data_IF_876959762982
#
_entry.id   IF_876959762982
#
_cell.length_a   1.000
_cell.length_b   1.000
_cell.length_c   1.000
_cell.angle_alpha   90.00
_cell.angle_beta   90.00
_cell.angle_gamma   90.00
#
_symmetry.space_group_name_H-M   'P 1'
#
loop_
_entity.id
_entity.type
_entity.pdbx_description
1 polymer ?
#
# COMPACT_ATOMS: atom_id res chain seq x y z
N UNK A 1 -23.35 11.12 9.41
CA UNK A 1 -24.09 9.94 8.79
C UNK A 1 -23.06 9.51 7.67
N UNK A 2 -22.87 8.12 7.79
CA UNK A 2 -22.04 7.80 6.95
C UNK A 2 -22.19 7.54 5.65
N UNK A 3 -22.20 7.81 4.39
CA UNK A 3 -22.58 7.73 3.20
C UNK A 3 -22.76 6.65 2.70
N UNK A 4 -24.18 6.26 2.18
CA UNK A 4 -24.08 4.57 1.40
C UNK A 4 -23.45 4.92 0.41
N UNK A 5 -22.88 3.38 0.44
CA UNK A 5 -22.54 3.26 -1.04
C UNK A 5 -23.52 3.44 -2.41
N UNK A 6 -22.65 4.38 -3.17
CA UNK A 6 -23.83 4.16 -4.49
C UNK A 6 -24.55 2.63 -4.64
N UNK A 7 -25.68 2.72 -5.31
CA UNK A 7 -25.84 1.41 -5.43
C UNK A 7 -26.01 1.35 -6.86
N UNK A 8 -25.50 -0.12 -7.40
CA UNK A 8 -25.31 0.01 -8.78
C UNK A 8 -26.32 -0.31 -9.41
N UNK A 9 -26.32 0.52 -10.69
CA UNK A 9 -27.53 0.17 -11.58
C UNK A 9 -28.23 -1.16 -11.82
N UNK A 10 -29.38 -1.42 -11.61
CA UNK A 10 -30.05 -2.81 -11.55
C UNK A 10 -30.19 -3.44 -12.62
N UNK A 11 -29.67 -2.89 -14.19
CA UNK A 11 -29.91 -2.84 -15.46
C UNK A 11 -28.24 -3.42 -15.81
N UNK A 12 -26.99 -2.91 -14.99
CA UNK A 12 -26.15 -3.66 -15.62
C UNK A 12 -25.85 -5.11 -14.80
N UNK A 13 -25.39 -5.95 -15.56
CA UNK A 13 -25.15 -7.55 -15.37
C UNK A 13 -24.11 -7.70 -14.06
N UNK A 14 -24.37 -8.32 -13.27
CA UNK A 14 -23.60 -8.88 -11.89
C UNK A 14 -22.40 -9.51 -12.49
N UNK A 15 -21.76 -8.85 -12.05
CA UNK A 15 -20.07 -9.66 -12.08
C UNK A 15 -20.37 -11.51 -11.84
N UNK A 16 -20.11 -12.79 -12.34
CA UNK A 16 -20.39 -14.19 -12.16
C UNK A 16 -19.26 -14.21 -10.57
N UNK A 17 -19.67 -15.35 -10.09
CA UNK A 17 -18.70 -15.77 -8.49
C UNK A 17 -17.67 -16.71 -9.40
N UNK A 18 -16.22 -16.40 -8.91
CA UNK A 18 -15.39 -17.17 -9.53
C UNK A 18 -14.79 -18.51 -8.87
N UNK A 19 -14.05 -19.32 -9.43
CA UNK A 19 -14.23 -20.81 -8.97
C UNK A 19 -13.73 -20.79 -7.34
N UNK A 20 -13.17 -20.14 -6.91
CA UNK A 20 -12.71 -20.05 -5.59
C UNK A 20 -14.33 -19.68 -4.68
N UNK A 21 -14.91 -18.50 -4.85
CA UNK A 21 -15.63 -17.98 -4.51
C UNK A 21 -17.40 -18.77 -4.67
N UNK A 22 -17.03 -20.40 -5.61
CA UNK A 22 -18.46 -21.02 -5.10
C UNK A 22 -17.85 -22.25 -4.73
N UNK A 23 -16.55 -22.45 -4.53
CA UNK A 23 -16.37 -23.63 -3.27
C UNK A 23 -16.73 -22.45 -2.26
N UNK A 24 -16.21 -21.25 -1.80
CA UNK A 24 -16.71 -20.91 -0.16
C UNK A 24 -17.97 -20.80 -0.09
N UNK A 25 -18.82 -20.82 -0.85
CA UNK A 25 -20.56 -20.81 -1.18
C UNK A 25 -20.76 -22.10 -0.70
N UNK A 26 -19.93 -22.62 -1.28
CA UNK A 26 -20.87 -24.36 -1.03
C UNK A 26 -20.53 -24.55 0.22
N UNK A 27 -19.15 -24.40 1.03
CA UNK A 27 -18.29 -24.97 2.08
C UNK A 27 -18.18 -23.82 2.97
N UNK A 28 -19.12 -22.70 2.84
CA UNK A 28 -19.51 -21.72 3.61
C UNK A 28 -19.69 -21.76 5.34
N UNK A 29 -20.66 -22.78 5.25
CA UNK A 29 -21.46 -23.12 6.72
C UNK A 29 -20.36 -24.26 7.55
N UNK A 30 -20.00 -25.29 6.84
CA UNK A 30 -19.29 -25.75 7.14
C UNK A 30 -17.47 -25.61 8.15
N UNK A 31 -17.07 -24.51 7.20
CA UNK A 31 -16.36 -23.53 7.68
C UNK A 31 -16.26 -22.74 8.72
N UNK A 32 -17.41 -22.40 8.86
CA UNK A 32 -17.94 -21.43 10.10
C UNK A 32 -18.71 -22.59 11.49
N UNK A 33 -19.16 -23.58 10.80
CA UNK A 33 -18.95 -24.34 12.33
C UNK A 33 -18.25 -24.97 12.75
N UNK A 34 -16.99 -24.97 12.11
CA UNK A 34 -15.77 -25.61 12.30
C UNK A 34 -14.75 -24.45 12.66
N UNK A 35 -15.10 -23.19 13.07
CA UNK A 35 -14.64 -22.26 13.77
C UNK A 35 -15.39 -21.97 15.22
N UNK A 36 -15.19 -21.44 15.98
CA UNK A 36 -15.28 -21.37 17.43
C UNK A 36 -16.03 -19.80 16.82
N UNK A 37 -17.40 -20.06 17.47
CA UNK A 37 -18.66 -19.27 17.50
C UNK A 37 -18.03 -17.46 17.66
N UNK A 38 -16.99 -17.19 18.51
CA UNK A 38 -16.50 -15.89 18.45
C UNK A 38 -15.41 -15.42 17.32
N UNK A 39 -15.19 -16.08 16.98
CA UNK A 39 -14.37 -16.28 15.22
C UNK A 39 -14.03 -14.53 14.85
N UNK A 40 -13.55 -13.89 14.49
CA UNK A 40 -14.08 -12.56 13.53
C UNK A 40 -14.57 -13.05 11.91
N UNK A 41 -15.39 -12.73 11.37
CA UNK A 41 -15.61 -13.56 10.14
C UNK A 41 -14.26 -13.31 8.89
N UNK A 42 -13.23 -12.77 9.32
CA UNK A 42 -12.46 -12.84 8.58
C UNK A 42 -11.09 -14.10 9.04
N UNK A 43 -11.19 -14.94 10.32
CA UNK A 43 -10.65 -16.04 10.21
C UNK A 43 -11.75 -17.41 8.85
N UNK A 44 -12.82 -17.00 8.71
CA UNK A 44 -13.74 -18.13 7.69
C UNK A 44 -13.06 -17.83 6.08
N UNK A 45 -12.62 -16.31 6.03
CA UNK A 45 -11.81 -16.81 4.58
C UNK A 45 -10.51 -17.42 4.74
N UNK A 46 -9.48 -16.69 5.65
CA UNK A 46 -8.37 -17.76 5.71
C UNK A 46 -8.53 -18.65 5.84
N UNK A 47 -9.29 -19.71 6.15
CA UNK A 47 -9.87 -21.08 6.28
C UNK A 47 -10.07 -21.60 5.71
N UNK A 48 -11.02 -20.94 4.74
CA UNK A 48 -11.55 -21.10 3.19
C UNK A 48 -10.00 -20.91 2.48
N UNK A 49 -8.82 -20.13 2.20
CA UNK A 49 -8.36 -20.12 1.41
C UNK A 49 -7.41 -21.31 1.66
N UNK A 50 -7.09 -21.98 2.52
CA UNK A 50 -6.28 -22.94 3.50
C UNK A 50 -7.27 -24.44 2.75
N UNK A 51 -8.09 -24.48 2.90
CA UNK A 51 -8.95 -25.31 2.41
C UNK A 51 -8.57 -25.39 1.07
N UNK A 52 -9.22 -24.56 0.39
CA UNK A 52 -9.19 -24.13 -1.32
C UNK A 52 -7.62 -24.35 -1.77
N UNK A 53 -6.60 -24.40 -1.11
CA UNK A 53 -5.22 -24.54 -1.79
C UNK A 53 -5.10 -25.96 -1.55
N UNK A 54 -5.61 -26.67 0.21
CA UNK A 54 -5.61 -27.93 0.32
C UNK A 54 -6.27 -29.00 -0.91
N UNK A 55 -7.63 -28.66 -1.74
CA UNK A 55 -8.03 -29.18 -2.69
C UNK A 55 -7.06 -29.69 -3.66
N UNK A 56 -7.19 -30.84 -4.10
CA UNK A 56 -6.30 -31.08 -5.30
C UNK A 56 -6.87 -30.66 -6.55
N UNK A 57 -6.31 -30.45 -7.90
CA UNK A 57 -6.74 -29.85 -8.67
C UNK A 57 -7.97 -30.58 -9.61
N UNK A 58 -8.38 -31.63 -9.41
CA UNK A 58 -9.17 -32.31 -10.03
C UNK A 58 -10.32 -31.85 -9.28
N UNK A 59 -10.34 -31.64 -7.85
CA UNK A 59 -11.62 -31.44 -7.39
C UNK A 59 -11.59 -29.53 -7.54
N UNK A 60 -10.83 -29.05 -7.85
CA UNK A 60 -11.06 -27.42 -8.12
C UNK A 60 -11.23 -27.35 -9.82
N UNK A 61 -11.29 -28.45 -10.72
CA UNK A 61 -11.57 -28.31 -12.11
C UNK A 61 -13.60 -28.53 -12.15
N UNK A 62 -14.12 -28.80 -11.31
CA UNK A 62 -15.60 -28.01 -11.67
C UNK A 62 -15.79 -26.76 -11.38
N UNK A 63 -15.39 -26.56 -10.11
CA UNK A 63 -16.01 -25.23 -10.20
C UNK A 63 -14.98 -24.10 -10.86
N UNK A 64 -13.69 -24.82 -11.11
CA UNK A 64 -12.89 -23.89 -12.78
C UNK A 64 -14.20 -23.77 -13.76
N UNK A 65 -14.67 -24.82 -14.39
CA UNK A 65 -15.30 -25.07 -14.79
C UNK A 65 -16.48 -24.11 -14.73
N UNK A 66 -17.00 -24.31 -13.82
CA UNK A 66 -18.25 -23.78 -13.38
C UNK A 66 -18.12 -22.05 -13.90
N UNK A 67 -17.15 -21.96 -13.02
CA UNK A 67 -16.60 -20.38 -12.70
C UNK A 67 -16.50 -19.73 -14.19
N UNK A 68 -15.79 -20.45 -15.27
CA UNK A 68 -15.45 -20.06 -16.51
C UNK A 68 -17.00 -20.21 -17.33
N UNK A 69 -17.98 -21.02 -17.35
CA UNK A 69 -19.19 -21.32 -17.67
C UNK A 69 -19.90 -19.52 -17.25
N UNK A 70 -20.12 -19.59 -15.84
CA UNK A 70 -20.90 -18.46 -15.59
C UNK A 70 -19.82 -17.04 -16.22
N UNK A 71 -18.60 -16.95 -16.41
CA UNK A 71 -17.93 -16.02 -16.89
C UNK A 71 -18.59 -15.64 -18.88
N UNK A 72 -18.76 -16.35 -18.94
CA UNK A 72 -19.18 -16.98 -20.49
C UNK A 72 -20.74 -16.33 -20.57
N UNK A 73 -21.60 -16.82 -19.74
CA UNK A 73 -22.75 -16.44 -19.68
C UNK A 73 -22.62 -14.73 -19.28
N UNK A 74 -22.01 -14.48 -18.28
CA UNK A 74 -21.73 -12.71 -17.91
C UNK A 74 -21.64 -12.20 -19.47
N UNK A 75 -20.51 -12.86 -19.95
CA UNK A 75 -19.72 -11.66 -20.76
C UNK A 75 -20.35 -11.69 -22.43
N UNK A 76 -21.86 -13.01 -22.36
CA UNK A 76 -23.08 -13.08 -23.33
C UNK A 76 -23.66 -11.26 -22.71
N UNK A 77 -24.21 -11.15 -21.51
CA UNK A 77 -25.28 -10.73 -20.99
C UNK A 77 -24.92 -9.57 -20.82
N UNK A 78 -23.21 -9.11 -20.83
CA UNK A 78 -22.67 -7.99 -20.46
C UNK A 78 -22.63 -7.27 -22.75
N UNK A 79 -22.35 -8.30 -23.20
CA UNK A 79 -22.25 -7.67 -24.66
C UNK A 79 -23.29 -7.69 -25.06
N UNK A 80 -24.16 -7.85 -24.42
CA UNK A 80 -26.10 -8.03 -24.67
C UNK A 80 -26.47 -6.31 -24.24
N UNK A 81 -25.71 -6.07 -23.02
CA UNK A 81 -26.01 -5.33 -21.82
C UNK A 81 -25.65 -3.34 -22.98
N UNK A 82 -24.15 -4.16 -23.44
CA UNK A 82 -23.45 -3.02 -24.49
C UNK A 82 -24.28 -2.60 -25.72
N UNK A 83 -24.59 -3.51 -26.40
CA UNK A 83 -25.46 -3.57 -27.68
C UNK A 83 -26.84 -2.83 -27.30
N UNK A 84 -27.64 -2.85 -26.21
CA UNK A 84 -28.59 -2.41 -26.18
C UNK A 84 -28.56 -0.89 -25.65
N UNK A 85 -27.31 -0.51 -25.69
CA UNK A 85 -26.90 1.11 -25.58
C UNK A 85 -26.44 1.53 -24.23
N UNK A 86 -26.42 0.19 -22.90
CA UNK A 86 -25.88 -0.09 -21.73
C UNK A 86 -24.51 0.75 -21.41
N UNK A 87 -24.40 1.97 -20.62
CA UNK A 87 -23.19 2.12 -20.50
C UNK A 87 -23.28 1.99 -19.27
N UNK A 88 -21.59 1.52 -19.06
CA UNK A 88 -21.00 1.14 -17.62
C UNK A 88 -20.36 2.31 -17.32
N UNK A 89 -21.05 2.83 -16.26
CA UNK A 89 -19.99 4.00 -15.91
C UNK A 89 -18.72 4.08 -15.24
N UNK A 90 -18.35 4.26 -15.84
CA UNK A 90 -16.76 4.89 -15.61
C UNK A 90 -16.62 4.83 -14.11
N UNK A 91 -16.21 3.71 -13.44
CA UNK A 91 -16.04 4.17 -11.80
C UNK A 91 -14.91 5.07 -12.05
N UNK A 92 -15.23 6.57 -11.54
CA UNK A 92 -14.51 7.26 -11.53
C UNK A 92 -13.75 6.89 -10.24
N UNK A 93 -12.40 6.89 -10.53
CA UNK A 93 -10.97 6.64 -9.40
C UNK A 93 -11.86 7.30 -8.09
N UNK A 94 -12.28 7.30 -7.00
CA UNK A 94 -12.92 8.13 -5.87
C UNK A 94 -11.24 8.67 -5.24
N UNK A 95 -11.20 9.85 -5.48
CA UNK A 95 -10.37 10.11 -4.26
C UNK A 95 -10.08 9.62 -3.27
N UNK A 96 -9.19 8.90 -2.92
CA UNK A 96 -8.87 8.35 -1.14
C UNK A 96 -9.27 8.69 -0.08
N UNK A 97 -10.48 9.07 -0.21
CA UNK A 97 -11.31 9.59 1.83
C UNK A 97 -11.98 8.45 1.91
N UNK A 98 -11.24 7.93 2.61
CA UNK A 98 -11.18 6.87 3.35
C UNK A 98 -9.74 5.47 3.15
N UNK A 99 -9.53 5.07 3.99
CA UNK A 99 -8.46 4.85 4.49
C UNK A 99 -7.09 4.34 3.13
N UNK A 100 -5.85 5.57 3.68
CA UNK A 100 -4.93 5.54 3.71
C UNK A 100 -4.87 4.50 5.22
N UNK A 101 -5.02 2.97 5.09
CA UNK A 101 -4.68 2.22 5.71
C UNK A 101 -3.17 2.73 6.19
N UNK A 102 -3.12 3.62 6.85
CA UNK A 102 -1.65 3.82 7.74
C UNK A 102 -0.85 2.54 7.30
N UNK A 103 0.19 1.66 6.56
CA UNK A 103 0.93 0.98 6.29
C UNK A 103 1.49 1.19 8.17
N UNK A 104 0.73 0.20 9.17
CA UNK A 104 0.99 0.20 10.45
C UNK A 104 2.28 0.91 10.61
N UNK A 105 3.25 1.66 11.22
CA UNK A 105 4.21 2.34 11.08
C UNK A 105 4.32 1.29 11.74
N UNK A 106 5.72 0.26 12.03
CA UNK A 106 5.98 -0.88 12.63
C UNK A 106 6.61 0.55 13.55
N UNK A 107 6.41 0.17 15.31
CA UNK A 107 6.48 1.08 16.25
C UNK A 107 8.21 0.74 15.96
N UNK A 108 9.05 2.19 15.65
CA UNK A 108 9.80 2.20 15.46
C UNK A 108 10.35 1.88 17.12
N UNK A 109 11.43 0.78 17.14
CA UNK A 109 11.75 0.04 18.46
C UNK A 109 12.37 1.56 18.84
N UNK A 110 11.76 1.66 20.08
CA UNK A 110 12.81 3.26 20.98
C UNK A 110 14.38 3.07 20.75
N UNK A 111 14.85 1.86 20.70
CA UNK A 111 16.42 1.46 20.61
C UNK A 111 17.12 1.10 19.74
N UNK A 112 16.12 1.36 18.72
CA UNK A 112 16.48 1.27 17.30
C UNK A 112 17.52 2.76 17.03
N UNK A 113 18.79 2.78 16.71
CA UNK A 113 19.54 3.91 16.23
C UNK A 113 18.71 4.62 15.13
N UNK A 114 18.78 5.75 15.02
CA UNK A 114 17.96 6.34 14.24
C UNK A 114 18.80 6.69 13.23
N UNK A 115 18.44 6.74 11.90
CA UNK A 115 18.87 6.72 10.53
C UNK A 115 20.18 8.17 10.48
N UNK A 116 21.41 8.01 10.09
CA UNK A 116 21.90 9.28 9.74
C UNK A 116 21.73 9.86 8.93
N UNK A 117 21.84 11.56 9.63
CA UNK A 117 21.61 12.67 7.91
C UNK A 117 22.45 12.22 6.88
N UNK A 118 21.90 12.43 5.88
CA UNK A 118 23.22 12.22 4.58
C UNK A 118 23.43 14.14 4.50
N UNK A 119 24.71 13.90 3.20
CA UNK A 119 25.07 15.02 2.70
C UNK A 119 24.30 16.26 2.93
N UNK A 120 23.36 15.93 1.81
CA UNK A 120 22.57 16.81 1.25
C UNK A 120 21.33 17.34 2.68
N UNK A 121 20.70 16.55 3.77
CA UNK A 121 20.22 17.21 4.84
C UNK A 121 21.14 18.25 5.54
N UNK A 122 22.60 17.92 5.78
CA UNK A 122 23.33 19.05 6.43
C UNK A 122 23.59 20.33 5.62
N UNK A 123 23.92 20.12 4.59
CA UNK A 123 23.55 21.13 3.55
C UNK A 123 22.39 22.17 3.63
N UNK A 124 20.61 20.95 3.87
CA UNK A 124 19.93 21.89 3.41
C UNK A 124 19.92 22.91 5.19
N UNK A 125 20.44 21.87 5.98
CA UNK A 125 20.07 22.51 7.08
C UNK A 125 20.61 23.97 7.19
N UNK A 126 21.96 24.27 6.59
CA UNK A 126 23.02 25.39 6.32
C UNK A 126 22.75 26.40 5.74
N UNK A 127 21.68 26.00 4.63
CA UNK A 127 21.12 26.52 3.13
C UNK A 127 19.78 27.30 3.05
N UNK A 128 18.99 26.26 4.42
CA UNK A 128 17.19 26.77 3.87
C UNK A 128 17.06 27.86 4.52
N UNK A 129 17.69 28.77 5.13
CA UNK A 129 17.51 30.35 5.49
C UNK A 129 18.13 30.83 4.92
N UNK A 130 19.04 31.11 4.53
CA UNK A 130 19.73 31.80 3.17
C UNK A 130 18.68 31.85 2.00
N UNK A 131 18.49 30.43 1.60
CA UNK A 131 17.17 30.23 0.47
C UNK A 131 15.69 30.46 0.75
N UNK A 132 15.28 30.72 2.16
CA UNK A 132 13.81 31.55 2.48
C UNK A 132 13.92 32.58 2.76
N UNK A 133 15.50 33.45 3.02
CA UNK A 133 15.42 34.40 2.79
C UNK A 133 15.83 35.20 1.37
N UNK A 134 16.06 34.71 0.44
CA UNK A 134 16.05 34.90 -1.11
C UNK A 134 14.97 35.02 -1.42
N UNK A 135 14.52 33.91 -1.20
CA UNK A 135 13.45 33.69 -1.63
C UNK A 135 11.97 34.90 -1.19
N UNK A 136 10.85 35.30 -2.17
CA UNK A 136 9.60 36.08 -2.07
C UNK A 136 9.03 35.60 -0.62
N UNK A 137 8.22 36.28 -0.13
CA UNK A 137 7.64 36.22 1.28
C UNK A 137 6.49 35.11 0.67
N UNK A 138 6.01 35.32 -0.33
CA UNK A 138 4.94 33.90 -0.66
C UNK A 138 5.55 32.75 -1.09
N UNK A 139 6.71 32.36 -1.06
CA UNK A 139 6.98 31.37 -1.61
C UNK A 139 8.40 30.99 -0.40
N UNK A 140 8.09 30.97 0.93
CA UNK A 140 8.44 31.23 2.27
C UNK A 140 7.99 29.63 2.47
N UNK A 141 7.57 28.99 2.06
CA UNK A 141 6.71 27.74 2.51
C UNK A 141 7.90 26.53 2.54
N UNK A 142 8.26 25.72 3.53
CA UNK A 142 8.96 24.52 3.63
C UNK A 142 9.15 23.62 2.32
N UNK A 143 7.76 23.44 1.89
CA UNK A 143 8.15 23.07 0.24
C UNK A 143 8.74 23.88 -0.76
N UNK A 144 8.19 24.95 -0.91
CA UNK A 144 9.32 25.89 -2.14
C UNK A 144 10.75 26.20 -1.66
N UNK A 145 11.08 26.58 -0.56
CA UNK A 145 12.74 26.18 -0.05
C UNK A 145 12.89 24.85 -0.64
N UNK A 146 13.11 23.59 -0.46
CA UNK A 146 12.82 22.62 -0.25
C UNK A 146 13.04 22.16 -1.33
N UNK A 147 12.42 22.51 -2.58
CA UNK A 147 12.77 22.74 -3.93
C UNK A 147 13.59 23.10 -4.49
N UNK A 148 13.98 24.05 -4.25
CA UNK A 148 14.72 25.34 -5.01
C UNK A 148 15.84 24.84 -3.96
N UNK A 149 16.23 24.20 -2.49
CA UNK A 149 17.40 23.96 -2.15
C UNK A 149 17.59 22.12 -3.04
N UNK A 150 16.69 21.97 -3.20
CA UNK A 150 17.10 20.84 -3.82
C UNK A 150 17.86 21.17 -6.04
N UNK A 151 17.48 21.73 -6.30
CA UNK A 151 18.04 22.18 -7.34
C UNK A 151 19.80 22.86 -7.19
N UNK A 152 19.27 23.59 -6.46
CA UNK A 152 20.79 24.15 -5.81
C UNK A 152 21.63 22.86 -5.68
N UNK A 153 21.56 22.15 -4.94
CA UNK A 153 22.37 20.91 -4.68
C UNK A 153 22.88 19.93 -5.49
N UNK A 154 21.95 19.88 -6.66
CA UNK A 154 22.17 19.21 -8.11
C UNK A 154 23.29 20.26 -8.96
N UNK A 155 22.99 21.40 -8.98
CA UNK A 155 23.78 22.17 -10.04
C UNK A 155 25.29 22.18 -8.76
N UNK A 156 25.45 22.39 -7.57
CA UNK A 156 26.60 22.39 -6.79
C UNK A 156 27.02 21.32 -6.99
N UNK A 157 28.67 22.05 -7.21
CA UNK A 157 30.32 21.61 -7.34
C UNK A 157 30.28 20.36 -6.55
N UNK A 158 30.96 19.51 -6.93
CA UNK A 158 31.59 18.37 -6.34
C UNK A 158 32.55 18.61 -4.99
N UNK A 159 33.13 19.95 -5.62
CA UNK A 159 34.20 20.47 -3.85
C UNK A 159 33.36 20.76 -3.07
N UNK A 160 32.17 21.41 -2.90
CA UNK A 160 31.07 22.03 -1.85
C UNK A 160 30.82 21.28 -1.66
N UNK A 161 30.14 20.17 -1.90
CA UNK A 161 29.98 18.92 -1.74
C UNK A 161 30.39 18.19 -0.57
N UNK A 162 32.20 18.41 -0.65
CA UNK A 162 33.19 17.49 0.20
C UNK A 162 32.88 17.86 1.49
N UNK A 163 33.02 18.57 2.09
CA UNK A 163 32.75 19.28 3.53
C UNK A 163 31.17 18.47 4.59
N UNK A 164 29.89 18.48 3.58
CA UNK A 164 29.08 17.57 3.53
C UNK A 164 29.10 16.10 3.37
N UNK A 165 29.72 15.60 2.24
CA UNK A 165 30.22 14.29 2.43
C UNK A 165 30.69 13.48 3.46
N UNK A 166 31.96 14.59 4.10
CA UNK A 166 32.28 14.28 5.34
C UNK A 166 31.60 14.06 6.52
N UNK A 167 30.99 15.38 6.66
CA UNK A 167 30.20 14.97 8.09
C UNK A 167 28.73 13.90 7.78
N UNK A 168 28.07 13.59 6.68
CA UNK A 168 27.34 12.48 6.39
C UNK A 168 28.17 11.04 6.49
N UNK A 169 29.49 10.96 6.15
CA UNK A 169 30.26 9.61 6.50
C UNK A 169 30.93 9.71 7.91
N UNK A 170 30.89 10.90 8.80
CA UNK A 170 31.37 10.82 10.09
C UNK A 170 29.84 9.95 10.55
N UNK A 171 28.65 11.09 10.10
CA UNK A 171 27.34 10.20 11.12
C UNK A 171 27.23 9.19 10.43
N UNK A 172 27.30 8.61 9.79
CA UNK A 172 27.27 7.47 9.21
C UNK A 172 27.93 6.15 9.90
N UNK A 173 29.16 6.53 9.94
CA UNK A 173 29.95 5.81 11.09
C UNK A 173 29.96 5.72 12.29
N UNK A 174 29.32 6.72 12.57
CA UNK A 174 28.48 6.56 14.49
C UNK A 174 27.29 5.90 14.39
N UNK A 175 26.23 5.77 13.53
CA UNK A 175 25.16 5.32 13.21
C UNK A 175 25.62 3.75 12.89
N UNK A 176 26.57 3.23 12.48
CA UNK A 176 27.11 1.91 11.98
C UNK A 176 27.73 1.05 13.49
N UNK A 177 28.06 2.34 14.42
CA UNK A 177 28.41 1.51 15.51
C UNK A 177 27.57 1.59 16.68
N UNK A 178 26.65 2.46 16.39
CA UNK A 178 25.38 2.33 17.52
C UNK A 178 24.57 1.45 16.78
N UNK A 179 24.63 0.60 15.43
CA UNK A 179 23.41 -0.02 14.81
C UNK A 179 23.77 -1.29 15.41
N UNK A 180 25.39 -1.62 15.52
CA UNK A 180 26.32 -2.82 15.74
C UNK A 180 25.64 -3.13 17.45
N UNK A 181 26.07 -2.05 18.13
CA UNK A 181 25.38 -2.22 19.86
C UNK A 181 24.49 -3.06 19.49
N UNK A 182 23.29 -1.99 18.89
CA UNK A 182 22.07 -2.35 18.60
C UNK A 182 21.87 -3.82 18.39
N UNK A 183 22.52 -4.27 17.21
CA UNK A 183 22.37 -5.42 17.12
C UNK A 183 22.63 -6.49 17.70
N UNK A 184 23.80 -6.30 18.60
CA UNK A 184 24.78 -7.17 19.84
C UNK A 184 23.53 -7.28 21.02
N UNK A 185 22.97 -6.16 21.36
CA UNK A 185 21.60 -6.12 22.29
C UNK A 185 20.68 -6.63 21.62
N UNK A 186 20.07 -6.86 20.38
CA UNK A 186 19.37 -7.58 20.13
C UNK A 186 19.67 -9.48 20.16
N UNK A 187 21.11 -9.60 20.11
CA UNK A 187 21.49 -10.73 19.83
C UNK A 187 21.10 -11.45 21.23
N UNK A 188 21.77 -10.99 22.30
CA UNK A 188 21.48 -11.10 23.62
C UNK A 188 20.93 -11.07 24.46
N UNK A 189 19.58 -10.27 23.97
CA UNK A 189 18.31 -10.71 24.44
C UNK A 189 17.22 -11.49 24.09
#
# INVERSE_FOLDING_TARGET
MPGAKPRRDPAIPKRPLTSFMLFVSDHRQEIKDSLPLDSPNSHFLVEAGKHWRALDDSEREPYKARAEELKAAYLKEMEDFLASGGVIPKKERRARTGTKLRKKVRRKDPLEPKKPQTAWMFWLHENREQIAAELPADQRSMTDVTQEAGRRWKVLGTKEKVPFLKKADAEKAKYLKEMREYEAFLAGS
#
